data_IF_283549174757
#
_entry.id   IF_283549174757
#
_cell.length_a   1.000
_cell.length_b   1.000
_cell.length_c   1.000
_cell.angle_alpha   90.00
_cell.angle_beta   90.00
_cell.angle_gamma   90.00
#
_symmetry.space_group_name_H-M   'P 1'
#
loop_
_entity.id
_entity.type
_entity.pdbx_description
1 polymer ?
#
# COMPACT_ATOMS: atom_id res chain seq x y z
N UNK A 1 25.79 15.15 -22.14
CA UNK A 1 24.40 15.07 -22.57
C UNK A 1 23.03 15.41 -21.15
N UNK A 2 22.54 15.87 -21.90
CA UNK A 2 21.91 16.50 -20.35
C UNK A 2 20.34 15.49 -20.72
N UNK A 3 20.69 14.60 -20.01
CA UNK A 3 19.16 13.51 -19.71
C UNK A 3 18.22 14.20 -19.04
N UNK A 4 17.07 14.48 -19.82
CA UNK A 4 15.91 14.91 -19.17
C UNK A 4 14.95 13.52 -19.11
N UNK A 5 15.31 12.87 -17.77
CA UNK A 5 14.71 11.93 -17.48
C UNK A 5 13.29 12.73 -17.02
N UNK A 6 11.99 12.40 -17.98
CA UNK A 6 10.83 12.38 -16.84
C UNK A 6 10.25 11.50 -15.96
N UNK A 7 11.41 11.63 -14.41
CA UNK A 7 10.66 10.80 -13.82
C UNK A 7 9.58 11.69 -13.09
N UNK A 8 8.59 12.87 -12.95
CA UNK A 8 8.03 13.32 -12.42
C UNK A 8 6.31 12.23 -12.37
N UNK A 9 5.99 11.83 -13.19
CA UNK A 9 4.32 11.33 -13.36
C UNK A 9 4.30 10.18 -12.54
N UNK A 10 5.31 9.02 -12.50
CA UNK A 10 5.32 7.62 -11.37
C UNK A 10 5.27 8.38 -10.39
N UNK A 11 5.94 8.91 -10.03
CA UNK A 11 6.55 9.23 -8.62
C UNK A 11 5.26 10.12 -8.11
N UNK A 12 4.41 11.01 -8.60
CA UNK A 12 3.67 11.76 -8.81
C UNK A 12 1.85 10.75 -8.85
N UNK A 13 2.15 9.43 -9.24
CA UNK A 13 1.55 8.43 -9.04
C UNK A 13 1.45 7.72 -7.76
N UNK A 14 2.55 7.52 -7.47
CA UNK A 14 2.82 6.37 -6.04
C UNK A 14 2.56 7.53 -4.83
N UNK A 15 2.93 9.07 -5.02
CA UNK A 15 2.70 9.74 -3.61
C UNK A 15 0.96 9.70 -3.40
N UNK A 16 -0.27 10.32 -4.89
CA UNK A 16 -1.49 10.22 -4.86
C UNK A 16 -1.63 8.86 -4.28
N UNK A 17 -1.27 7.72 -5.04
CA UNK A 17 -1.70 6.44 -4.02
C UNK A 17 -1.29 5.99 -2.75
N UNK A 18 -0.32 6.33 -2.13
CA UNK A 18 0.31 6.18 -1.05
C UNK A 18 -1.00 7.04 -0.07
N UNK A 19 -1.01 8.62 -0.42
CA UNK A 19 -2.06 9.17 0.21
C UNK A 19 -3.56 8.90 -0.01
N UNK A 20 -3.93 7.96 -0.45
CA UNK A 20 -5.31 7.45 -0.56
C UNK A 20 -5.23 6.56 -0.21
N UNK A 21 -4.24 5.39 -0.14
CA UNK A 21 -4.02 4.32 1.26
C UNK A 21 -4.00 5.01 2.31
N UNK A 22 -3.46 5.95 2.79
CA UNK A 22 -3.42 6.00 3.99
C UNK A 22 -5.02 6.80 4.79
N UNK A 23 -5.24 7.66 3.71
CA UNK A 23 -6.73 8.00 3.69
C UNK A 23 -7.54 6.58 3.95
N UNK A 24 -7.92 6.08 3.47
CA UNK A 24 -8.49 4.38 3.21
C UNK A 24 -8.20 4.29 5.16
N UNK A 25 -7.16 3.84 4.80
CA UNK A 25 -6.43 2.94 6.51
C UNK A 25 -7.42 3.46 7.28
N UNK A 26 -7.07 5.03 7.79
CA UNK A 26 -7.70 5.73 8.92
C UNK A 26 -9.45 5.93 9.23
N UNK A 27 -9.73 5.45 7.77
CA UNK A 27 -11.57 5.93 7.99
C UNK A 27 -12.06 4.40 8.02
N UNK A 28 -11.28 3.57 7.63
CA UNK A 28 -11.49 1.84 8.25
C UNK A 28 -11.11 1.82 9.66
N UNK A 29 -10.07 2.16 9.89
CA UNK A 29 -9.65 2.41 11.76
C UNK A 29 -11.23 2.86 12.26
N UNK A 30 -11.46 4.21 12.24
CA UNK A 30 -12.82 4.83 12.77
C UNK A 30 -13.67 3.87 12.25
N UNK A 31 -14.52 3.60 11.27
CA UNK A 31 -15.36 2.28 11.54
C UNK A 31 -15.30 1.23 11.96
N UNK A 32 -14.04 0.80 11.79
CA UNK A 32 -14.38 -0.66 13.17
C UNK A 32 -14.36 -0.06 14.24
N UNK A 33 -13.82 1.15 14.33
CA UNK A 33 -13.75 1.59 16.48
C UNK A 33 -15.16 1.49 16.63
N UNK A 34 -15.76 2.39 15.81
CA UNK A 34 -17.85 2.41 15.81
C UNK A 34 -18.13 1.23 16.16
N UNK A 35 -17.87 0.10 14.68
CA UNK A 35 -18.56 -0.79 14.88
C UNK A 35 -18.09 -2.11 16.58
N UNK A 36 -16.76 -1.61 17.01
CA UNK A 36 -16.53 -2.55 18.07
C UNK A 36 -17.28 -2.08 19.42
N UNK A 37 -17.29 -0.62 19.45
CA UNK A 37 -18.47 -0.25 20.32
C UNK A 37 -19.81 -0.45 20.16
N UNK A 38 -20.67 -0.36 19.00
CA UNK A 38 -22.05 -0.82 18.20
C UNK A 38 -22.11 -2.87 19.01
N UNK A 39 -20.73 -3.52 18.75
CA UNK A 39 -20.88 -4.95 19.31
C UNK A 39 -20.59 -5.40 21.09
N UNK A 40 -19.58 -4.21 22.03
CA UNK A 40 -19.56 -4.42 23.13
C UNK A 40 -21.32 -3.90 23.79
N UNK A 41 -21.86 -3.16 23.09
CA UNK A 41 -23.27 -2.87 23.86
C UNK A 41 -24.33 -3.73 23.59
N UNK A 42 -23.91 -4.33 22.41
CA UNK A 42 -25.02 -5.65 21.94
C UNK A 42 -24.02 -6.86 22.34
N UNK A 43 -23.77 -7.01 23.74
CA UNK A 43 -23.25 -8.14 24.60
C UNK A 43 -22.14 -9.24 23.12
N UNK A 44 -21.82 -9.49 22.49
CA UNK A 44 -21.04 -9.88 21.22
C UNK A 44 -19.79 -9.57 21.28
N UNK A 45 -18.87 -10.21 22.61
CA UNK A 45 -17.63 -9.68 22.61
C UNK A 45 -16.88 -10.19 21.74
N UNK A 46 -16.97 -11.64 21.50
CA UNK A 46 -15.96 -12.46 20.55
C UNK A 46 -15.86 -11.16 18.93
N UNK A 47 -16.98 -10.93 18.34
CA UNK A 47 -17.09 -9.64 17.58
C UNK A 47 -16.38 -8.16 17.61
N UNK A 48 -16.72 -8.04 18.92
CA UNK A 48 -16.09 -6.58 18.96
C UNK A 48 -14.70 -6.45 19.42
N UNK A 49 -13.81 -8.25 19.36
CA UNK A 49 -12.66 -8.28 19.64
C UNK A 49 -12.26 -8.75 18.21
N UNK A 50 -12.66 -8.94 16.66
CA UNK A 50 -12.19 -8.64 15.85
C UNK A 50 -12.35 -7.60 15.28
N UNK A 51 -12.98 -6.24 15.19
CA UNK A 51 -13.19 -5.13 15.15
C UNK A 51 -12.15 -4.64 15.70
N UNK A 52 -12.05 -4.61 16.90
CA UNK A 52 -10.98 -3.65 17.76
C UNK A 52 -9.38 -4.29 16.81
N UNK A 53 -8.95 -5.48 16.76
CA UNK A 53 -7.79 -5.96 15.84
C UNK A 53 -7.34 -5.49 14.64
N UNK A 54 -9.35 -5.60 14.22
CA UNK A 54 -9.41 -4.55 12.82
C UNK A 54 -8.53 -3.15 12.71
N UNK A 55 -8.92 -2.63 13.83
CA UNK A 55 -8.74 -0.99 14.42
C UNK A 55 -7.31 -1.27 14.25
N UNK A 56 -6.86 -1.79 15.08
CA UNK A 56 -5.26 -1.84 15.31
C UNK A 56 -4.52 -2.25 14.01
N UNK A 57 -4.90 -3.05 13.36
CA UNK A 57 -4.18 -3.20 11.48
C UNK A 57 -4.61 -1.90 11.25
N UNK A 58 -5.89 -1.51 11.04
CA UNK A 58 -5.49 -0.29 10.27
C UNK A 58 -5.20 1.21 10.66
N UNK A 59 -5.23 1.35 11.64
CA UNK A 59 -4.33 2.02 12.35
C UNK A 59 -2.67 2.44 12.30
N UNK A 60 -2.08 0.86 12.15
CA UNK A 60 -0.78 0.57 11.91
C UNK A 60 -0.23 0.75 10.79
N UNK A 61 -1.14 0.38 10.18
CA UNK A 61 -1.14 0.69 8.50
C UNK A 61 -1.19 1.97 7.28
N UNK A 62 -1.95 3.05 8.34
CA UNK A 62 -1.92 4.64 8.35
C UNK A 62 -0.45 5.18 8.45
N UNK A 63 -0.24 4.46 10.39
CA UNK A 63 1.15 5.71 10.40
C UNK A 63 2.65 5.15 9.74
N UNK A 64 2.53 3.86 8.98
CA UNK A 64 3.28 2.98 8.49
C UNK A 64 3.25 4.00 6.72
N UNK A 65 2.36 3.73 6.42
CA UNK A 65 2.40 4.69 4.87
C UNK A 65 2.72 6.29 5.27
N UNK A 66 2.27 6.58 6.34
CA UNK A 66 2.72 8.31 6.80
C UNK A 66 3.99 8.26 6.71
N UNK A 67 4.93 7.39 7.33
CA UNK A 67 6.44 7.22 7.41
C UNK A 67 7.19 7.61 5.78
N UNK A 68 6.55 6.16 5.67
CA UNK A 68 6.56 5.92 4.17
C UNK A 68 6.83 7.18 3.29
N UNK A 69 5.77 7.51 3.75
CA UNK A 69 5.20 9.34 2.80
C UNK A 69 5.95 9.86 2.49
N UNK A 70 6.41 10.29 3.96
CA UNK A 70 7.46 11.40 4.16
C UNK A 70 8.44 10.74 3.79
N UNK A 71 9.65 10.34 4.14
CA UNK A 71 10.93 8.99 3.70
C UNK A 71 10.66 9.15 2.41
N UNK A 72 9.66 9.20 1.41
CA UNK A 72 9.87 8.96 -0.27
C UNK A 72 9.88 10.57 -0.83
N UNK A 73 9.29 11.71 0.11
CA UNK A 73 9.14 13.11 -0.30
C UNK A 73 10.63 13.43 -0.14
N UNK A 74 11.52 12.89 0.34
CA UNK A 74 12.96 13.34 1.22
C UNK A 74 13.78 13.22 0.60
N UNK A 75 13.62 11.47 -0.09
CA UNK A 75 14.42 10.79 -0.69
C UNK A 75 14.95 11.03 -2.07
N UNK A 76 15.86 11.18 -2.85
CA UNK A 76 16.17 11.76 -4.41
C UNK A 76 16.16 10.32 -5.17
N UNK A 77 15.33 10.44 -6.37
CA UNK A 77 14.97 9.60 -7.24
C UNK A 77 16.44 8.29 -7.51
N UNK A 78 17.06 8.78 -7.72
CA UNK A 78 18.45 7.93 -8.05
C UNK A 78 18.34 6.44 -6.95
N UNK A 79 17.90 7.01 -5.58
CA UNK A 79 18.52 6.38 -4.31
C UNK A 79 17.18 5.85 -4.22
N UNK A 80 15.98 5.66 -4.91
CA UNK A 80 14.54 5.23 -4.77
C UNK A 80 14.76 3.58 -4.86
N UNK A 81 15.40 2.95 -5.64
CA UNK A 81 15.91 1.31 -5.52
C UNK A 81 16.27 0.87 -4.05
N UNK A 82 17.14 1.77 -3.79
CA UNK A 82 18.27 1.46 -2.38
C UNK A 82 17.11 1.26 -1.13
N UNK A 83 16.18 2.22 -1.37
CA UNK A 83 15.30 2.68 -0.39
C UNK A 83 13.98 1.77 -0.37
N UNK A 84 13.58 1.47 -1.61
CA UNK A 84 12.73 0.14 -1.73
C UNK A 84 13.12 -0.91 -1.25
N UNK A 85 14.15 -1.45 -1.67
CA UNK A 85 15.38 -2.77 -1.49
C UNK A 85 15.13 -2.56 0.35
N UNK A 86 15.36 -2.20 0.70
CA UNK A 86 15.98 -1.55 2.27
C UNK A 86 14.61 -1.59 3.28
N UNK A 87 13.68 -1.04 2.46
CA UNK A 87 12.10 -1.13 3.57
C UNK A 87 11.50 -1.92 3.98
N UNK A 88 11.37 -1.61 4.96
CA UNK A 88 10.74 -2.92 5.87
C UNK A 88 9.33 -2.21 6.83
N UNK A 89 8.19 -2.62 6.43
CA UNK A 89 7.81 -3.99 5.86
C UNK A 89 7.87 -3.64 4.32
N UNK A 90 7.72 -4.48 3.64
CA UNK A 90 8.27 -4.81 2.26
C UNK A 90 6.27 -4.64 1.55
N UNK A 91 6.13 -3.41 1.56
CA UNK A 91 4.74 -2.59 1.03
C UNK A 91 4.42 -3.41 -0.05
N UNK A 92 3.10 -3.66 -0.50
CA UNK A 92 2.56 -4.54 -1.11
C UNK A 92 2.44 -5.63 -1.61
N UNK A 93 3.80 -6.69 -0.76
CA UNK A 93 4.00 -7.84 -1.03
C UNK A 93 2.83 -8.48 -0.30
N UNK A 94 2.48 -8.36 0.58
CA UNK A 94 1.02 -8.97 1.42
C UNK A 94 -0.17 -8.95 0.63
N UNK A 95 -0.39 -8.27 -0.46
CA UNK A 95 -1.59 -8.09 -0.89
C UNK A 95 -2.06 -9.36 -0.93
N UNK A 96 -1.42 -10.53 -1.15
CA UNK A 96 -2.33 -11.82 -1.46
C UNK A 96 -2.65 -12.06 -0.07
N UNK A 97 -2.30 -12.05 0.59
CA UNK A 97 -2.50 -12.58 2.10
C UNK A 97 -3.73 -11.94 2.55
N UNK A 98 -3.80 -10.72 2.51
CA UNK A 98 -4.85 -9.28 2.75
C UNK A 98 -6.54 -10.19 2.27
N UNK A 99 -6.29 -10.94 0.83
CA UNK A 99 -6.92 -11.08 -0.09
C UNK A 99 -7.80 -12.34 0.35
N UNK A 100 -6.50 -13.81 0.67
CA UNK A 100 -7.14 -14.55 1.78
C UNK A 100 -7.87 -14.71 3.01
N UNK A 101 -7.14 -13.50 3.86
CA UNK A 101 -7.62 -13.42 5.17
C UNK A 101 -9.24 -12.84 5.03
N UNK A 102 -9.57 -11.94 4.00
CA UNK A 102 -10.23 -11.48 3.94
C UNK A 102 -12.00 -12.64 3.24
N UNK A 103 -11.52 -13.34 2.11
CA UNK A 103 -12.00 -14.54 1.77
C UNK A 103 -12.63 -15.45 3.16
N UNK A 104 -11.03 -15.86 4.07
CA UNK A 104 -12.18 -16.54 4.94
C UNK A 104 -12.77 -15.65 6.21
N UNK A 105 -12.70 -14.48 5.85
CA UNK A 105 -14.18 -13.70 6.71
C UNK A 105 -15.01 -13.48 6.19
N UNK A 106 -15.42 -13.27 4.82
CA UNK A 106 -16.25 -13.53 4.21
C UNK A 106 -17.34 -15.39 4.38
N UNK A 107 -16.35 -16.27 4.34
CA UNK A 107 -17.21 -17.53 4.26
C UNK A 107 -17.30 -17.75 6.15
N UNK A 108 -17.01 -17.06 6.99
CA UNK A 108 -16.98 -17.01 8.25
C UNK A 108 -18.48 -15.97 8.30
N UNK A 109 -18.53 -15.28 7.64
CA UNK A 109 -19.68 -14.16 7.61
C UNK A 109 -21.31 -14.82 7.39
N UNK A 110 -20.89 -15.83 6.12
CA UNK A 110 -21.99 -16.71 5.39
C UNK A 110 -22.34 -17.26 6.59
N UNK A 111 -21.76 -17.96 7.48
CA UNK A 111 -21.80 -19.05 8.29
C UNK A 111 -22.55 -18.43 9.66
N UNK A 112 -22.05 -17.25 10.01
CA UNK A 112 -22.04 -16.79 11.45
C UNK A 112 -22.82 -15.16 11.63
N UNK A 113 -22.88 -14.09 10.58
CA UNK A 113 -22.69 -12.72 10.10
C UNK A 113 -21.88 -12.11 11.16
N UNK A 114 -21.64 -10.99 10.44
CA UNK A 114 -21.29 -9.50 11.43
C UNK A 114 -19.87 -9.55 10.94
N UNK A 115 -19.51 -10.65 10.23
CA UNK A 115 -17.64 -10.05 9.59
C UNK A 115 -17.85 -9.50 8.57
N UNK A 116 -18.83 -9.57 7.38
CA UNK A 116 -18.73 -9.10 6.40
C UNK A 116 -17.92 -7.57 5.98
N UNK A 117 -18.19 -6.72 7.15
CA UNK A 117 -17.91 -5.64 6.81
C UNK A 117 -16.30 -5.67 6.59
N UNK A 118 -15.81 -5.61 7.64
CA UNK A 118 -14.46 -6.31 7.92
C UNK A 118 -14.02 -6.91 7.25
N UNK A 119 -14.38 -7.94 6.33
CA UNK A 119 -13.87 -8.73 5.35
C UNK A 119 -14.03 -7.87 3.97
N UNK A 120 -14.68 -6.89 3.73
CA UNK A 120 -15.04 -5.87 2.66
C UNK A 120 -13.68 -4.98 2.71
N UNK A 121 -13.44 -4.64 4.06
CA UNK A 121 -12.15 -3.74 4.02
C UNK A 121 -11.10 -4.15 4.00
N UNK A 122 -11.14 -5.50 4.55
CA UNK A 122 -9.54 -6.15 4.27
C UNK A 122 -9.39 -6.34 2.73
N UNK A 123 -10.27 -6.82 1.97
CA UNK A 123 -10.19 -7.35 0.48
C UNK A 123 -9.90 -5.77 -0.21
N UNK A 124 -10.68 -3.98 0.31
CA UNK A 124 -9.78 -3.47 -0.35
C UNK A 124 -8.62 -2.91 0.10
N UNK A 125 -8.16 -2.78 1.24
CA UNK A 125 -6.60 -2.80 1.83
C UNK A 125 -5.75 -4.18 0.82
N UNK A 126 -6.22 -4.97 0.58
CA UNK A 126 -5.19 -6.36 -0.19
C UNK A 126 -5.02 -5.56 -1.38
N UNK A 127 -5.83 -4.97 -2.77
CA UNK A 127 -5.74 -4.31 -3.65
C UNK A 127 -5.45 -3.41 -3.58
N UNK A 128 -5.13 -2.04 -2.84
CA UNK A 128 -4.68 -1.49 -2.52
C UNK A 128 -2.69 -1.75 -2.25
N UNK A 129 -2.73 -2.94 -1.63
CA UNK A 129 -1.21 -3.37 -1.73
C UNK A 129 -0.67 -4.48 -2.98
N UNK A 130 -1.55 -4.49 -3.81
CA UNK A 130 -1.08 -5.19 -5.28
C UNK A 130 -0.57 -4.29 -5.99
N UNK A 131 -1.56 -2.81 -6.30
CA UNK A 131 -1.37 -1.84 -6.95
C UNK A 131 -0.35 -0.79 -6.52
N UNK A 132 0.05 -1.12 -4.92
CA UNK A 132 1.21 -0.18 -4.71
C UNK A 132 2.54 -1.19 -4.76
N UNK A 133 2.78 -2.57 -5.07
CA UNK A 133 3.37 -3.21 -5.25
C UNK A 133 3.94 -3.01 -6.64
N UNK A 134 3.15 -2.83 -7.52
CA UNK A 134 3.48 -2.43 -9.02
C UNK A 134 3.86 -1.39 -9.48
N UNK A 135 3.61 -0.38 -8.68
CA UNK A 135 4.51 0.87 -8.39
C UNK A 135 5.47 1.23 -7.99
N UNK A 136 6.20 0.41 -7.12
CA UNK A 136 6.68 0.33 -6.03
C UNK A 136 7.96 -0.42 -7.12
N UNK A 137 7.41 -1.14 -7.59
CA UNK A 137 8.59 -2.13 -8.26
C UNK A 137 8.99 -1.57 -10.00
N UNK A 138 8.10 -0.65 -10.75
CA UNK A 138 8.57 0.51 -11.81
C UNK A 138 9.49 1.56 -11.01
N UNK A 139 9.16 1.88 -10.11
CA UNK A 139 9.89 3.33 -9.82
C UNK A 139 11.05 2.76 -9.63
N UNK A 140 11.13 1.75 -8.53
CA UNK A 140 12.81 0.76 -8.52
C UNK A 140 13.52 0.22 -9.84
N UNK A 141 12.90 -0.39 -10.57
CA UNK A 141 13.62 -0.45 -11.56
C UNK A 141 14.19 1.05 -12.44
N UNK A 142 13.08 1.63 -12.96
CA UNK A 142 13.68 2.92 -13.50
C UNK A 142 14.83 4.43 -12.14
N UNK A 143 14.51 3.66 -11.61
CA UNK A 143 15.41 4.43 -10.20
C UNK A 143 17.00 3.67 -10.47
N UNK A 144 16.85 2.59 -10.58
CA UNK A 144 18.31 2.05 -10.76
C UNK A 144 18.66 2.27 -12.13
N UNK A 145 17.90 2.07 -13.25
CA UNK A 145 18.48 2.32 -14.33
C UNK A 145 19.04 3.86 -14.44
N UNK A 146 18.22 4.94 -14.04
CA UNK A 146 18.33 6.08 -14.05
C UNK A 146 20.21 6.13 -13.55
N UNK A 147 20.13 5.43 -12.16
CA UNK A 147 21.38 5.59 -11.28
C UNK A 147 22.58 4.83 -12.33
N UNK A 148 22.47 4.22 -12.96
CA UNK A 148 23.55 3.36 -13.88
C UNK A 148 23.68 4.52 -14.55
N UNK A 149 22.79 5.04 -15.29
CA UNK A 149 23.40 5.92 -16.64
C UNK A 149 24.29 7.01 -15.91
N UNK A 150 23.61 7.51 -14.48
CA UNK A 150 23.77 8.77 -14.07
C UNK A 150 25.74 7.94 -13.45
N UNK A 151 25.73 7.13 -13.84
CA UNK A 151 27.22 6.69 -13.02
C UNK A 151 28.20 6.42 -14.79
N UNK A 152 27.51 6.59 -15.46
CA UNK A 152 27.91 6.17 -16.94
C UNK A 152 28.82 4.61 -17.17
N UNK A 153 27.84 3.94 -15.82
CA UNK A 153 28.33 2.24 -16.21
C UNK A 153 26.90 1.56 -17.48
N UNK A 154 26.61 2.23 -18.33
CA UNK A 154 25.49 2.39 -19.40
C UNK A 154 25.61 3.17 -20.37
N UNK A 155 26.16 3.22 -21.41
CA UNK A 155 26.57 4.10 -22.24
C UNK A 155 25.11 4.38 -23.30
N UNK A 156 24.40 3.66 -23.10
CA UNK A 156 22.84 3.71 -23.87
C UNK A 156 22.01 3.08 -23.30
N UNK A 157 20.43 4.24 -22.69
CA UNK A 157 19.36 3.64 -22.15
C UNK A 157 18.03 4.01 -23.29
N UNK A 158 17.70 3.16 -23.92
CA UNK A 158 16.47 3.80 -24.89
C UNK A 158 15.17 2.84 -23.65
N UNK A 159 14.78 3.59 -23.44
CA UNK A 159 13.67 3.78 -22.39
C UNK A 159 12.41 4.08 -23.79
N UNK A 160 11.67 3.09 -24.54
CA UNK A 160 10.47 3.13 -25.03
C UNK A 160 9.58 2.89 -24.65
N UNK A 161 8.53 4.14 -24.75
CA UNK A 161 7.43 4.60 -23.96
C UNK A 161 6.20 3.34 -24.99
N UNK A 162 5.55 1.95 -24.37
CA UNK A 162 5.41 1.29 -25.21
C UNK A 162 4.17 1.78 -25.34
N UNK A 163 3.41 3.12 -25.34
CA UNK A 163 2.17 3.56 -25.08
C UNK A 163 2.18 5.00 -26.01
N UNK A 164 3.22 5.53 -26.76
CA UNK A 164 3.72 6.81 -26.63
C UNK A 164 3.35 6.53 -28.36
N UNK A 165 2.01 6.17 -28.75
CA UNK A 165 1.17 6.17 -30.38
C UNK A 165 0.28 6.35 -29.94
#
# INVERSE_FOLDING_TARGET
MKIISEAPRERVRLLKLVKLYALYSILSAILCSIIVGVYLFSEKPHRSILYLVGTFLFVTTYLMHLDFLDRLRRTRFNLYWMFFRRYSPPFGSYGFLHIMISLVLAVADVLKGGYGVLAALIAVKGLFEIILYGEIRSLMVLSYLHFELTMNNIDLLVIIDPFSK
#
